data_IF_978364404951
#
_entry.id   IF_978364404951
#
_cell.length_a   1.000
_cell.length_b   1.000
_cell.length_c   1.000
_cell.angle_alpha   90.00
_cell.angle_beta   90.00
_cell.angle_gamma   90.00
#
_symmetry.space_group_name_H-M   'P 1'
#
loop_
_entity.id
_entity.type
_entity.pdbx_description
1 polymer ?
#
# COMPACT_ATOMS: atom_id res chain seq x y z
N UNK A 1 4.99 -3.33 0.98
CA UNK A 1 6.04 -3.03 1.63
C UNK A 1 7.18 -3.89 1.59
N UNK A 2 6.79 -5.49 1.94
CA UNK A 2 7.62 -6.31 2.30
C UNK A 2 8.87 -6.77 1.21
N UNK A 3 8.23 -6.61 -0.20
CA UNK A 3 8.25 -7.14 -1.23
C UNK A 3 9.25 -5.67 -1.41
N UNK A 4 8.80 -4.32 -1.39
CA UNK A 4 9.54 -3.17 -2.41
C UNK A 4 10.63 -2.57 -1.46
N UNK A 5 9.96 -2.18 0.03
CA UNK A 5 10.67 -1.14 0.23
C UNK A 5 11.84 -2.01 1.69
N UNK A 6 11.21 -2.94 2.40
CA UNK A 6 12.15 -4.27 3.32
C UNK A 6 13.01 -5.39 2.63
N UNK A 7 12.59 -5.49 1.52
CA UNK A 7 13.16 -6.26 0.00
C UNK A 7 13.73 -7.97 0.99
N UNK A 8 12.21 -8.38 2.05
CA UNK A 8 12.57 -9.62 2.65
C UNK A 8 12.27 -10.84 1.72
N UNK A 9 11.33 -10.42 1.40
CA UNK A 9 10.38 -11.22 0.09
C UNK A 9 10.79 -11.12 -0.90
N UNK A 10 11.55 -12.29 -1.90
CA UNK A 10 12.00 -12.54 -3.28
C UNK A 10 11.46 -13.98 -4.10
N UNK A 11 11.69 -13.99 -5.01
CA UNK A 11 11.27 -15.35 -5.78
C UNK A 11 10.09 -15.59 -5.23
N UNK A 12 9.88 -16.46 -5.49
CA UNK A 12 8.15 -17.00 -5.59
C UNK A 12 7.50 -16.53 -4.39
N UNK A 13 8.44 -16.44 -3.32
CA UNK A 13 7.33 -15.71 -2.10
C UNK A 13 7.21 -14.38 -2.36
N UNK A 14 7.87 -13.43 -3.09
CA UNK A 14 7.45 -12.07 -3.52
C UNK A 14 6.57 -12.53 -4.59
N UNK A 15 6.48 -12.94 -5.40
CA UNK A 15 5.49 -13.35 -6.23
C UNK A 15 4.23 -13.18 -5.33
N UNK A 16 4.25 -14.73 -4.97
CA UNK A 16 2.91 -15.00 -4.34
C UNK A 16 2.25 -13.42 -3.67
N UNK A 17 3.50 -13.23 -2.95
CA UNK A 17 2.83 -11.74 -2.08
C UNK A 17 1.98 -10.68 -2.56
N UNK A 18 2.76 -10.71 -3.98
CA UNK A 18 2.66 -9.34 -4.77
C UNK A 18 1.29 -9.60 -5.68
N UNK A 19 0.80 -10.79 -6.10
CA UNK A 19 -0.27 -11.58 -6.25
C UNK A 19 -1.17 -11.26 -5.30
N UNK A 20 -1.49 -11.72 -4.26
CA UNK A 20 -2.33 -11.37 -3.60
C UNK A 20 -2.79 -9.93 -2.90
N UNK A 21 -1.64 -9.04 -2.65
CA UNK A 21 -1.66 -7.97 -2.93
C UNK A 21 -2.45 -7.23 -3.64
N UNK A 22 -2.49 -7.66 -5.43
CA UNK A 22 -3.10 -7.44 -6.45
C UNK A 22 -4.66 -7.59 -6.34
N UNK A 23 -5.10 -8.98 -5.96
CA UNK A 23 -6.08 -9.20 -6.09
C UNK A 23 -7.05 -8.65 -4.47
N UNK A 24 -6.34 -8.35 -3.85
CA UNK A 24 -7.20 -7.55 -2.25
C UNK A 24 -7.75 -6.06 -3.31
N UNK A 25 -6.67 -5.65 -3.48
CA UNK A 25 -6.69 -4.34 -4.04
C UNK A 25 -7.70 -3.92 -5.33
N UNK A 26 -7.56 -5.06 -5.75
CA UNK A 26 -9.15 -5.18 -7.03
C UNK A 26 -10.29 -5.26 -6.66
N UNK A 27 -10.21 -5.74 -5.65
CA UNK A 27 -11.99 -5.92 -4.65
C UNK A 27 -11.94 -4.30 -4.13
N UNK A 28 -10.71 -3.64 -3.26
CA UNK A 28 -11.12 -2.67 -2.94
C UNK A 28 -11.24 -1.82 -3.96
N UNK A 29 -10.71 -1.90 -5.03
CA UNK A 29 -11.35 -0.53 -6.16
C UNK A 29 -12.74 -1.31 -7.14
N UNK A 30 -13.25 -1.96 -6.67
CA UNK A 30 -14.87 -2.81 -7.18
C UNK A 30 -15.66 -2.21 -6.05
N UNK A 31 -15.46 -1.96 -4.54
CA UNK A 31 -15.93 -1.26 -3.57
C UNK A 31 -15.55 0.33 -3.92
N UNK A 32 -14.95 0.67 -4.11
CA UNK A 32 -14.79 2.33 -4.37
C UNK A 32 -15.67 2.78 -5.35
N UNK A 33 -15.39 1.98 -6.68
CA UNK A 33 -16.52 2.44 -7.87
C UNK A 33 -18.08 1.74 -7.68
N UNK A 34 -17.93 1.50 -7.21
CA UNK A 34 -19.53 1.31 -6.70
C UNK A 34 -19.89 2.51 -5.63
N UNK A 35 -18.98 3.42 -4.64
CA UNK A 35 -19.37 3.82 -4.12
C UNK A 35 -19.31 5.57 -4.83
N UNK A 36 -18.61 5.53 -5.52
CA UNK A 36 -17.98 6.40 -6.28
C UNK A 36 -19.74 6.47 -7.41
N UNK A 37 -20.18 5.34 -7.73
CA UNK A 37 -21.15 5.46 -8.89
C UNK A 37 -21.11 5.90 -10.22
N UNK A 38 -21.84 6.81 -10.52
CA UNK A 38 -21.99 7.74 -11.90
C UNK A 38 -21.36 9.08 -11.53
N UNK A 39 -20.84 9.70 -10.52
CA UNK A 39 -20.64 11.33 -9.92
C UNK A 39 -19.29 11.00 -10.03
N UNK A 40 -18.86 12.20 -10.19
CA UNK A 40 -17.14 12.91 -10.63
C UNK A 40 -16.67 12.59 -9.40
N UNK A 41 -17.09 13.11 -7.98
CA UNK A 41 -16.53 12.68 -6.80
C UNK A 41 -17.74 11.68 -6.31
N UNK A 42 -16.31 11.43 -4.78
CA UNK A 42 -17.54 10.41 -4.02
C UNK A 42 -18.31 11.25 -2.88
N UNK A 43 -18.59 12.63 -2.82
CA UNK A 43 -19.94 12.94 -2.23
C UNK A 43 -20.39 13.85 -3.72
N UNK A 44 -20.47 13.62 -4.84
CA UNK A 44 -21.25 14.23 -5.60
C UNK A 44 -20.39 14.90 -6.99
N UNK A 45 -21.23 16.30 -7.09
CA UNK A 45 -20.34 17.54 -8.27
C UNK A 45 -19.48 17.70 -7.68
N UNK A 46 -19.01 17.49 -6.55
CA UNK A 46 -17.77 18.70 -5.91
C UNK A 46 -16.88 18.08 -5.37
N UNK A 47 -15.66 17.97 -5.34
CA UNK A 47 -14.22 17.67 -4.82
C UNK A 47 -14.32 17.74 -3.24
N UNK A 48 -14.30 17.17 -2.55
CA UNK A 48 -13.95 16.65 -1.02
C UNK A 48 -13.38 15.91 -0.36
N UNK A 49 -13.82 15.81 0.90
CA UNK A 49 -13.27 15.08 1.95
C UNK A 49 -12.76 13.37 1.67
N UNK A 50 -13.50 12.71 1.55
CA UNK A 50 -13.83 11.29 0.28
C UNK A 50 -12.54 11.21 -0.42
N UNK A 51 -12.50 12.39 -1.69
CA UNK A 51 -11.55 12.22 -2.64
C UNK A 51 -10.40 12.63 -1.74
N UNK A 52 -10.09 13.52 -0.68
CA UNK A 52 -9.07 13.77 -0.61
C UNK A 52 -8.39 12.28 0.65
N UNK A 53 -9.27 11.51 0.96
CA UNK A 53 -8.78 10.49 2.27
C UNK A 53 -8.58 9.17 0.88
N UNK A 54 -9.24 8.83 -0.23
CA UNK A 54 -9.31 8.19 -1.14
C UNK A 54 -7.97 8.16 -2.08
N UNK A 55 -7.75 9.45 -2.28
CA UNK A 55 -6.81 9.51 -3.58
C UNK A 55 -5.20 9.35 -2.96
N UNK A 56 -4.88 9.44 -1.99
CA UNK A 56 -3.30 8.82 -1.47
C UNK A 56 -2.89 7.45 -1.93
N UNK A 57 -4.14 6.89 -1.38
CA UNK A 57 -3.97 5.56 -1.29
C UNK A 57 -3.87 4.63 -2.62
N UNK A 58 -5.08 5.30 -3.62
CA UNK A 58 -4.81 4.94 -5.22
C UNK A 58 -3.67 5.65 -5.65
N UNK A 59 -3.32 6.63 -5.36
CA UNK A 59 -1.89 7.37 -6.24
C UNK A 59 -0.86 6.26 -5.43
N UNK A 60 -0.87 6.02 -4.33
CA UNK A 60 0.35 5.23 -3.88
C UNK A 60 0.57 3.40 -4.46
N UNK A 61 -0.72 3.32 -4.24
CA UNK A 61 -0.77 1.89 -5.73
C UNK A 61 -0.19 1.81 -6.79
N UNK A 62 -0.81 2.87 -7.91
CA UNK A 62 -0.30 3.14 -9.18
C UNK A 62 1.45 3.61 -9.28
N UNK A 63 1.76 4.28 -8.66
CA UNK A 63 3.28 4.30 -7.93
C UNK A 63 4.02 3.26 -7.86
N UNK A 64 2.97 1.97 -7.08
CA UNK A 64 3.84 0.89 -7.54
C UNK A 64 3.05 -0.35 -8.75
N UNK A 65 2.24 0.14 -9.59
CA UNK A 65 2.16 -0.51 -11.19
C UNK A 65 0.66 -1.02 -10.48
N UNK A 66 -0.03 -1.03 -10.02
CA UNK A 66 -1.25 -0.92 -9.58
C UNK A 66 -2.40 -0.39 -9.73
N UNK A 67 -2.44 0.47 -10.99
CA UNK A 67 -3.45 1.66 -11.29
C UNK A 67 -5.04 0.82 -11.00
N UNK A 68 -6.13 1.46 -10.82
CA UNK A 68 -7.80 1.50 -11.35
C UNK A 68 -7.41 0.86 -12.77
N UNK A 69 -7.85 -0.16 -12.90
CA UNK A 69 -8.68 -0.31 -14.52
C UNK A 69 -9.12 0.48 -15.25
N UNK A 70 -8.08 0.32 -16.38
CA UNK A 70 -8.84 1.57 -16.84
C UNK A 70 -10.35 1.64 -17.81
N UNK A 71 -11.10 2.10 -17.57
CA UNK A 71 -12.44 2.50 -18.19
C UNK A 71 -13.26 3.13 -16.63
N UNK A 72 -13.12 2.33 -15.99
CA UNK A 72 -13.60 2.00 -14.56
C UNK A 72 -13.74 3.48 -14.09
N UNK A 73 -15.10 3.70 -13.36
CA UNK A 73 -15.35 4.80 -12.44
C UNK A 73 -14.32 5.62 -11.87
N UNK A 74 -13.72 4.53 -10.95
CA UNK A 74 -12.74 4.74 -10.25
C UNK A 74 -11.32 5.05 -11.25
N UNK A 75 -10.94 4.30 -12.40
CA UNK A 75 -9.84 5.49 -13.07
C UNK A 75 -10.24 6.22 -13.46
N UNK A 76 -11.68 6.63 -13.85
CA UNK A 76 -12.05 8.02 -14.58
C UNK A 76 -11.89 9.27 -13.53
N UNK A 77 -12.04 8.97 -11.98
CA UNK A 77 -11.92 9.67 -10.71
C UNK A 77 -10.73 10.16 -10.71
N UNK A 78 -10.02 8.74 -10.72
CA UNK A 78 -8.53 9.27 -10.47
C UNK A 78 -7.41 10.06 -11.48
N UNK A 79 -8.06 9.94 -12.84
CA UNK A 79 -7.44 10.74 -13.49
C UNK A 79 -7.99 12.27 -13.57
N UNK A 80 -9.22 12.36 -13.50
CA UNK A 80 -9.74 14.55 -13.14
C UNK A 80 -8.83 14.25 -11.89
N UNK A 81 -8.70 13.69 -10.62
CA UNK A 81 -8.69 14.18 -9.32
C UNK A 81 -6.81 14.56 -9.55
N UNK A 82 -6.08 13.63 -10.30
CA UNK A 82 -4.80 13.87 -10.57
C UNK A 82 -4.37 14.75 -11.18
N UNK A 83 -5.16 15.36 -12.25
CA UNK A 83 -5.21 16.70 -13.00
C UNK A 83 -4.95 17.82 -12.33
N UNK A 84 -5.12 17.66 -10.72
CA UNK A 84 -5.80 18.96 -10.34
C UNK A 84 -4.05 19.38 -9.92
N UNK A 85 -4.00 20.74 -9.68
CA UNK A 85 -2.36 21.57 -9.09
C UNK A 85 -2.26 20.82 -7.94
N UNK A 86 -3.13 21.02 -6.96
CA UNK A 86 -2.54 20.43 -5.78
C UNK A 86 -2.70 19.05 -5.41
N UNK A 87 -2.84 18.06 -6.55
CA UNK A 87 -1.96 16.59 -6.79
C UNK A 87 -1.01 16.75 -7.44
N UNK A 88 -0.61 17.25 -8.05
CA UNK A 88 0.58 17.70 -8.81
C UNK A 88 1.33 17.34 -7.79
N UNK A 89 1.34 18.30 -7.08
CA UNK A 89 1.72 19.36 -6.01
C UNK A 89 2.61 18.21 -5.07
N UNK A 90 1.54 17.44 -4.45
CA UNK A 90 1.36 16.74 -3.46
C UNK A 90 2.27 15.07 -4.11
N UNK A 91 1.81 15.09 -5.10
CA UNK A 91 2.60 13.62 -5.31
C UNK A 91 4.19 13.97 -5.88
N UNK A 92 4.52 15.41 -6.43
CA UNK A 92 5.90 15.48 -6.42
C UNK A 92 6.10 15.85 -5.36
N UNK A 93 6.27 16.30 -4.29
CA UNK A 93 6.65 16.44 -3.43
C UNK A 93 6.30 15.03 -2.01
N UNK A 94 5.54 14.35 -2.33
CA UNK A 94 6.07 13.12 -2.21
C UNK A 94 6.83 11.94 -2.30
N UNK A 95 6.66 12.33 -4.09
CA UNK A 95 7.82 11.31 -4.69
C UNK A 95 9.35 11.76 -4.39
N UNK A 96 9.52 12.98 -3.99
CA UNK A 96 11.11 13.60 -3.77
C UNK A 96 11.71 13.35 -2.62
N UNK A 97 10.65 12.86 -1.68
CA UNK A 97 10.68 12.39 -0.12
C UNK A 97 11.25 11.02 -0.76
N UNK A 98 10.30 9.89 -1.42
CA UNK A 98 10.80 8.99 -1.10
C UNK A 98 11.85 8.28 -2.27
N UNK A 99 12.24 9.41 -2.98
CA UNK A 99 13.38 9.10 -4.22
C UNK A 99 15.12 9.52 -3.06
N UNK A 100 14.83 9.55 -2.04
CA UNK A 100 15.74 10.59 -0.88
C UNK A 100 15.88 9.26 0.03
N UNK A 101 15.18 8.30 0.07
CA UNK A 101 15.17 7.18 1.39
C UNK A 101 15.85 6.42 1.11
N UNK A 102 16.61 6.36 1.88
CA UNK A 102 17.71 4.91 1.86
C UNK A 102 17.30 3.28 1.59
N UNK A 103 17.67 2.60 1.21
CA UNK A 103 17.67 1.08 0.75
C UNK A 103 17.50 0.60 2.33
N UNK A 104 16.32 0.40 2.71
CA UNK A 104 16.22 -0.28 4.05
C UNK A 104 15.89 -1.42 4.06
N UNK A 105 16.46 -2.52 3.03
CA UNK A 105 16.80 -3.71 2.92
C UNK A 105 17.65 -4.09 3.95
N UNK A 106 19.22 -3.56 3.69
CA UNK A 106 20.41 -3.75 4.59
C UNK A 106 20.12 -3.31 6.26
N UNK A 107 19.77 -2.46 6.17
CA UNK A 107 19.18 -1.78 7.95
C UNK A 107 18.32 -2.85 8.45
N UNK A 108 17.64 -3.74 7.51
CA UNK A 108 16.39 -4.60 7.85
C UNK A 108 16.99 -5.81 8.62
N UNK A 109 17.84 -6.23 7.04
CA UNK A 109 18.76 -7.44 7.53
C UNK A 109 20.29 -7.18 8.74
N UNK A 110 20.58 -6.29 8.91
CA UNK A 110 21.31 -5.73 10.16
C UNK A 110 20.47 -5.85 11.52
N UNK A 111 19.44 -5.99 11.70
CA UNK A 111 18.74 -5.69 12.77
C UNK A 111 18.00 -4.57 13.31
N UNK A 112 18.54 -3.39 12.36
CA UNK A 112 18.75 -2.26 13.04
C UNK A 112 17.27 -1.66 13.17
N UNK A 113 16.80 -1.85 12.02
CA UNK A 113 14.89 -1.34 11.77
C UNK A 113 14.42 -2.75 12.40
N UNK A 114 13.93 -2.63 13.45
CA UNK A 114 13.00 -3.67 13.97
C UNK A 114 11.48 -3.84 13.94
N UNK A 115 10.46 -4.35 13.29
CA UNK A 115 9.84 -4.34 13.29
C UNK A 115 8.54 -4.69 14.12
N UNK A 116 7.40 -4.44 14.35
CA UNK A 116 6.28 -4.35 15.50
C UNK A 116 5.16 -5.08 14.45
N UNK A 117 4.11 -5.75 14.69
CA UNK A 117 3.12 -6.87 13.94
C UNK A 117 2.35 -6.15 15.33
N UNK A 118 1.21 -5.41 14.06
CA UNK A 118 -0.34 -5.91 14.99
C UNK A 118 -1.01 -6.85 14.67
N UNK A 119 -1.89 -7.17 15.08
CA UNK A 119 -2.88 -8.75 14.92
C UNK A 119 -3.47 -8.61 13.41
N UNK A 120 -3.91 -8.10 12.93
CA UNK A 120 -4.45 -7.68 11.63
C UNK A 120 -3.32 -7.55 10.70
N UNK A 121 -2.23 -7.48 10.67
CA UNK A 121 -0.92 -7.20 9.64
C UNK A 121 -0.12 -8.86 9.75
N UNK A 122 -0.41 -9.21 11.02
CA UNK A 122 -0.03 -10.79 11.06
C UNK A 122 -0.68 -11.68 10.87
N UNK A 123 -1.72 -11.73 10.90
CA UNK A 123 -3.01 -12.53 10.38
C UNK A 123 -2.94 -12.13 8.71
N UNK A 124 -2.94 -10.76 7.86
CA UNK A 124 -2.67 -10.76 6.78
C UNK A 124 -1.25 -11.96 6.19
N UNK A 125 -0.36 -11.48 6.65
CA UNK A 125 0.72 -12.65 6.54
C UNK A 125 0.75 -13.98 6.51
N UNK A 126 -0.37 -14.75 7.40
CA UNK A 126 -0.01 -15.85 7.46
C UNK A 126 -0.49 -16.19 6.56
N UNK A 127 -2.14 -15.47 6.32
CA UNK A 127 -3.19 -15.97 5.39
C UNK A 127 -2.75 -15.82 3.72
N UNK A 128 -1.79 -14.81 3.57
CA UNK A 128 -1.01 -14.97 2.27
C UNK A 128 0.17 -15.52 1.99
N UNK A 129 -0.02 -16.33 2.88
CA UNK A 129 1.42 -17.25 2.59
C UNK A 129 2.63 -16.89 3.30
N UNK A 130 2.53 -15.90 3.93
CA UNK A 130 4.14 -14.86 4.07
C UNK A 130 4.67 -15.59 5.76
N UNK A 131 4.19 -16.77 5.75
CA UNK A 131 4.48 -17.17 7.36
C UNK A 131 6.19 -17.60 7.83
N UNK A 132 6.58 -18.18 6.59
CA UNK A 132 8.22 -17.98 6.48
C UNK A 132 8.93 -16.76 7.16
N UNK A 133 8.17 -15.42 6.99
CA UNK A 133 8.79 -13.86 6.82
C UNK A 133 8.45 -13.94 8.69
N UNK A 134 7.81 -14.74 9.09
CA UNK A 134 6.97 -14.16 10.66
C UNK A 134 7.95 -15.23 11.51
N UNK A 135 8.48 -16.61 10.58
CA UNK A 135 9.19 -17.19 11.30
C UNK A 135 10.74 -17.40 11.69
N UNK A 136 11.83 -16.71 10.58
CA UNK A 136 12.70 -16.28 10.01
C UNK A 136 12.81 -15.19 11.37
N UNK A 137 11.97 -14.24 11.12
CA UNK A 137 11.94 -12.93 11.99
C UNK A 137 12.11 -13.19 13.22
N UNK A 138 11.36 -14.12 13.87
CA UNK A 138 11.71 -14.56 15.10
C UNK A 138 12.79 -15.16 15.53
N UNK A 139 13.16 -16.15 14.26
CA UNK A 139 14.59 -16.65 15.08
C UNK A 139 15.63 -15.96 15.24
N UNK A 140 15.73 -14.30 14.17
CA UNK A 140 16.66 -13.38 14.09
C UNK A 140 16.45 -12.43 15.06
N UNK A 141 15.53 -12.29 15.76
CA UNK A 141 15.03 -11.49 16.80
C UNK A 141 14.85 -10.01 16.15
N UNK A 142 14.79 -10.07 14.92
CA UNK A 142 14.12 -8.35 13.71
C UNK A 142 12.21 -8.70 13.94
N UNK A 143 11.82 -9.42 14.39
CA UNK A 143 10.28 -9.35 14.65
C UNK A 143 9.77 -9.03 16.62
N UNK A 144 9.28 -7.96 16.44
CA UNK A 144 8.78 -7.60 17.84
C UNK A 144 7.17 -7.52 18.34
N UNK A 145 6.44 -8.43 19.09
CA UNK A 145 5.09 -7.98 18.85
C UNK A 145 5.07 -6.97 19.83
N UNK A 146 4.46 -5.91 20.18
CA UNK A 146 4.39 -4.61 21.08
C UNK A 146 3.53 -5.66 22.39
N UNK A 147 4.57 -5.38 23.24
CA UNK A 147 4.12 -5.40 23.98
C UNK A 147 2.62 -4.76 25.03
N UNK A 148 1.87 -5.65 25.21
CA UNK A 148 -0.07 -4.84 25.99
C UNK A 148 0.71 -4.00 26.58
N UNK A 149 -0.46 -3.07 26.59
CA UNK A 149 -0.34 -1.37 27.14
C UNK A 149 -0.94 -2.27 28.75
N UNK A 150 0.11 -1.79 29.55
CA UNK A 150 -0.72 -1.69 30.18
C UNK A 150 -1.05 -0.90 31.25
#
# INVERSE_FOLDING_TARGET
IEVRFFKRATGELAERLTARAAEQLSRLYGFLSRHLGAGPFFQGEEFGRADLSVFPFVAYADLHGLPPAAGTPLALWFQRVSARTSAHKTLAAAQAVLSQMPDLGPLVAAGVIRREYRDHRLEWFLRSGGGEIVTEGLARDTIHFSAEIQ
#
